data_IF_356570050523
#
_entry.id   IF_356570050523
#
_cell.length_a   1.000
_cell.length_b   1.000
_cell.length_c   1.000
_cell.angle_alpha   90.00
_cell.angle_beta   90.00
_cell.angle_gamma   90.00
#
_symmetry.space_group_name_H-M   'P 1'
#
loop_
_entity.id
_entity.type
_entity.pdbx_description
1 polymer ?
#
# COMPACT_ATOMS: atom_id res chain seq x y z
N UNK A 1 3.46 -8.45 -17.70
CA UNK A 1 2.76 -9.26 -16.77
C UNK A 1 3.27 -9.21 -15.67
N UNK A 2 4.41 -9.17 -15.48
CA UNK A 2 5.30 -9.00 -14.34
C UNK A 2 4.98 -7.47 -13.76
N UNK A 3 4.65 -6.33 -14.15
CA UNK A 3 4.11 -5.18 -13.80
C UNK A 3 3.03 -5.20 -12.80
N UNK A 4 2.08 -6.10 -13.47
CA UNK A 4 0.73 -6.28 -12.96
C UNK A 4 0.72 -7.17 -12.08
N UNK A 5 1.61 -8.07 -11.79
CA UNK A 5 1.83 -9.08 -10.22
C UNK A 5 2.59 -8.23 -9.36
N UNK A 6 3.69 -7.38 -9.65
CA UNK A 6 4.17 -6.34 -8.92
C UNK A 6 3.21 -5.43 -8.44
N UNK A 7 2.87 -4.56 -9.16
CA UNK A 7 1.47 -3.51 -8.81
C UNK A 7 0.34 -4.36 -7.82
N UNK A 8 -0.07 -5.74 -7.76
CA UNK A 8 -0.91 -6.63 -7.06
C UNK A 8 -0.35 -6.45 -5.64
N UNK A 9 0.73 -7.12 -5.68
CA UNK A 9 1.49 -7.21 -4.35
C UNK A 9 2.31 -6.08 -3.65
N UNK A 10 2.59 -5.02 -4.25
CA UNK A 10 2.34 -3.38 -3.64
C UNK A 10 0.93 -2.90 -3.34
N UNK A 11 -0.55 -3.19 -3.79
CA UNK A 11 -1.50 -2.68 -3.38
C UNK A 11 -1.65 -3.58 -2.03
N UNK A 12 -0.82 -4.84 -2.01
CA UNK A 12 -1.34 -5.27 -0.51
C UNK A 12 -0.14 -5.03 0.35
N UNK A 13 0.87 -4.65 -0.05
CA UNK A 13 1.62 -4.14 1.00
C UNK A 13 1.36 -3.01 1.51
N UNK A 14 0.85 -1.65 0.81
CA UNK A 14 0.45 -0.97 1.04
C UNK A 14 -1.09 -0.60 1.87
N UNK A 15 -1.68 -1.98 1.81
CA UNK A 15 -2.64 -1.95 2.74
C UNK A 15 -2.16 -2.10 4.40
N UNK A 16 -1.26 -2.97 4.88
CA UNK A 16 -0.48 -3.19 5.49
C UNK A 16 0.69 -2.10 5.97
N UNK A 17 0.58 -1.66 5.30
CA UNK A 17 1.88 0.04 5.77
C UNK A 17 1.22 1.26 6.59
N UNK A 18 -0.45 1.49 5.84
CA UNK A 18 -1.26 2.17 6.09
C UNK A 18 -2.29 1.45 7.02
N UNK A 19 -2.26 0.42 7.58
CA UNK A 19 -2.87 -0.33 8.74
C UNK A 19 -4.26 -0.56 8.06
N UNK A 20 -4.55 -0.63 7.32
CA UNK A 20 -6.23 -0.65 6.26
C UNK A 20 -6.32 -2.20 6.49
N UNK A 21 -7.79 -2.13 6.53
CA UNK A 21 -8.76 -3.53 6.09
C UNK A 21 -8.44 -4.26 5.13
N UNK A 22 -8.07 -5.44 5.31
CA UNK A 22 -8.35 -6.56 6.16
C UNK A 22 -7.29 -7.06 7.21
N UNK A 23 -5.71 -5.89 7.17
CA UNK A 23 -4.97 -6.52 7.88
C UNK A 23 -5.10 -5.50 9.13
N UNK A 24 -5.61 -4.52 9.64
CA UNK A 24 -5.90 -3.86 10.71
C UNK A 24 -7.34 -2.70 10.12
N UNK A 25 -8.10 -2.15 11.33
CA UNK A 25 -9.40 -0.90 11.11
C UNK A 25 -8.34 -0.37 11.81
N UNK A 26 -8.93 1.47 11.22
CA UNK A 26 -8.40 2.34 11.24
C UNK A 26 -9.47 3.15 12.23
N UNK A 27 -10.73 2.38 12.39
CA UNK A 27 -11.66 3.05 12.90
C UNK A 27 -11.63 2.47 14.17
N UNK A 28 -11.25 1.12 14.69
CA UNK A 28 -11.12 1.07 15.48
C UNK A 28 -9.89 1.51 16.75
N UNK A 29 -9.35 2.55 16.18
CA UNK A 29 -7.99 3.13 17.01
C UNK A 29 -9.36 3.82 17.89
N UNK A 30 -10.06 3.93 18.47
CA UNK A 30 -11.18 4.98 19.36
C UNK A 30 -11.35 4.25 20.50
N UNK A 31 -11.13 2.84 20.12
CA UNK A 31 -10.90 1.79 21.45
C UNK A 31 -9.90 1.38 22.08
N UNK A 32 -9.77 2.38 22.69
CA UNK A 32 -8.68 2.34 23.99
C UNK A 32 -7.58 1.17 24.34
N UNK A 33 -6.83 0.36 23.36
CA UNK A 33 -6.46 -1.07 23.39
C UNK A 33 -5.27 -1.21 22.57
N UNK A 34 -4.74 -0.25 21.96
CA UNK A 34 -3.81 0.00 20.89
C UNK A 34 -2.87 0.62 21.42
N UNK A 35 -1.33 -0.12 21.59
CA UNK A 35 -0.17 1.35 21.85
C UNK A 35 0.22 2.04 21.18
N UNK A 36 0.14 1.95 19.68
CA UNK A 36 0.59 2.28 18.85
C UNK A 36 -0.43 3.76 18.27
N UNK A 37 -1.57 3.84 18.85
CA UNK A 37 -2.18 5.26 18.88
C UNK A 37 -2.44 5.93 19.90
N UNK A 38 -2.10 5.34 20.57
CA UNK A 38 -1.56 6.08 22.20
C UNK A 38 -0.87 7.35 21.58
N UNK A 39 0.07 7.15 20.89
CA UNK A 39 0.69 8.41 20.12
C UNK A 39 0.54 9.49 19.56
N UNK A 40 -1.11 9.38 18.82
CA UNK A 40 -1.91 9.90 18.22
C UNK A 40 -2.93 10.75 19.44
N UNK A 41 -3.20 10.16 20.50
CA UNK A 41 -4.06 11.09 21.38
C UNK A 41 -3.34 12.05 21.97
N UNK A 42 -2.04 12.10 22.42
CA UNK A 42 -1.50 12.88 23.02
C UNK A 42 -0.98 14.20 22.45
N UNK A 43 -0.82 14.13 20.88
CA UNK A 43 -1.40 15.34 20.11
C UNK A 43 -2.73 15.85 19.88
N UNK A 44 -2.53 16.78 19.56
CA UNK A 44 -3.56 17.92 19.12
C UNK A 44 -3.69 18.90 18.25
N UNK A 45 -4.92 19.74 17.67
CA UNK A 45 -4.70 20.89 16.16
C UNK A 45 -3.09 20.64 15.28
N UNK A 46 -2.45 21.00 15.38
CA UNK A 46 -1.92 21.28 14.31
C UNK A 46 -0.70 20.12 14.19
N UNK A 47 -0.06 19.21 15.25
CA UNK A 47 1.04 17.84 15.49
C UNK A 47 -0.37 16.54 14.97
N UNK A 48 -1.01 17.22 15.21
CA UNK A 48 -2.55 15.66 15.02
C UNK A 48 -2.55 15.95 13.40
N UNK A 49 -2.57 17.25 12.83
CA UNK A 49 -3.00 17.65 11.40
C UNK A 49 -1.58 16.93 10.65
N UNK A 50 -0.33 17.20 11.15
CA UNK A 50 0.61 16.68 10.57
C UNK A 50 1.54 15.08 10.46
N UNK A 51 0.64 14.90 11.46
CA UNK A 51 0.76 12.81 11.84
C UNK A 51 -0.39 12.53 10.47
N UNK A 52 -1.75 12.76 10.46
CA UNK A 52 -2.79 12.06 9.62
C UNK A 52 -2.69 13.03 8.12
N UNK A 53 -1.53 13.67 7.49
CA UNK A 53 -1.04 14.36 6.23
C UNK A 53 -0.11 13.38 5.90
N UNK A 54 1.09 13.37 6.78
CA UNK A 54 2.06 12.05 6.77
C UNK A 54 1.53 10.91 6.81
N UNK A 55 0.56 10.43 7.05
CA UNK A 55 -0.22 8.93 6.73
C UNK A 55 -0.64 8.92 5.01
N UNK A 56 -1.48 10.48 4.90
CA UNK A 56 -2.04 10.26 3.18
C UNK A 56 -0.98 10.55 2.24
N UNK A 57 0.24 11.15 2.90
CA UNK A 57 1.62 10.69 1.81
C UNK A 57 1.84 9.66 1.82
N UNK A 58 2.18 8.64 2.97
CA UNK A 58 2.52 7.68 2.64
C UNK A 58 1.56 6.89 1.59
N UNK A 59 0.28 6.70 2.01
CA UNK A 59 -0.34 6.54 0.95
C UNK A 59 -0.34 6.72 -0.66
N UNK A 60 0.08 7.75 -0.56
CA UNK A 60 -0.11 8.72 -1.87
C UNK A 60 1.64 8.25 -2.67
N UNK A 61 2.94 8.04 -1.56
CA UNK A 61 4.08 7.07 -2.44
C UNK A 61 3.52 5.85 -2.71
N UNK A 62 3.04 4.96 -2.45
CA UNK A 62 2.40 4.04 -2.92
C UNK A 62 1.73 3.69 -4.20
N UNK A 63 0.77 4.46 -4.50
CA UNK A 63 0.41 5.17 -5.81
C UNK A 63 1.39 5.43 -6.54
N UNK A 64 2.53 6.25 -6.38
CA UNK A 64 3.31 6.92 -6.89
C UNK A 64 4.37 5.72 -7.29
N UNK A 65 4.89 4.54 -6.50
CA UNK A 65 5.38 3.78 -7.11
C UNK A 65 4.89 2.72 -8.06
N UNK A 66 3.68 2.76 -7.68
CA UNK A 66 2.59 2.15 -8.36
C UNK A 66 2.98 2.54 -9.84
N UNK A 67 2.48 3.72 -10.53
CA UNK A 67 2.91 4.61 -11.26
C UNK A 67 3.73 3.93 -12.22
N UNK A 68 4.88 4.28 -11.72
CA UNK A 68 6.60 4.20 -12.19
C UNK A 68 6.28 2.92 -13.34
N UNK A 69 5.45 1.91 -12.71
CA UNK A 69 5.45 0.92 -13.28
C UNK A 69 4.91 0.78 -15.01
N UNK A 70 4.05 1.76 -15.38
CA UNK A 70 3.13 1.98 -16.28
C UNK A 70 3.99 2.73 -16.85
N UNK A 71 3.98 3.95 -16.46
CA UNK A 71 4.23 5.39 -16.89
C UNK A 71 5.64 5.62 -17.96
N UNK A 72 6.43 4.45 -17.78
CA UNK A 72 7.86 4.26 -18.59
C UNK A 72 8.44 5.94 -19.00
N UNK A 73 9.17 5.95 -20.26
CA UNK A 73 9.46 7.14 -21.23
C UNK A 73 7.72 7.49 -22.14
N UNK A 74 6.83 7.94 -21.58
CA UNK A 74 5.64 9.36 -22.20
C UNK A 74 6.05 10.38 -22.07
N UNK A 75 5.75 11.09 -23.18
CA UNK A 75 5.79 12.63 -22.99
C UNK A 75 5.31 13.13 -22.30
N UNK A 76 5.89 13.98 -21.13
CA UNK A 76 4.85 14.81 -20.48
C UNK A 76 3.54 14.78 -20.18
N UNK A 77 2.97 15.51 -21.28
CA UNK A 77 1.21 15.53 -21.47
C UNK A 77 0.62 13.83 -21.41
N UNK A 78 1.20 13.06 -21.55
CA UNK A 78 0.53 12.06 -21.13
C UNK A 78 0.65 11.48 -19.81
N UNK A 79 2.22 11.68 -19.53
CA UNK A 79 2.55 11.01 -18.47
C UNK A 79 2.24 11.73 -16.87
N UNK A 80 1.54 12.61 -17.24
CA UNK A 80 0.49 13.77 -15.95
C UNK A 80 -0.54 13.36 -15.71
N UNK A 81 -1.40 13.39 -16.94
CA UNK A 81 -2.93 12.91 -16.73
C UNK A 81 -3.05 11.32 -16.63
N UNK A 82 -2.00 10.15 -16.67
CA UNK A 82 -2.11 8.85 -16.37
C UNK A 82 -1.31 8.76 -15.27
N UNK A 83 -0.77 9.51 -15.01
CA UNK A 83 -0.56 9.58 -13.01
C UNK A 83 -1.44 9.74 -11.75
N UNK A 84 -2.11 10.66 -12.59
CA UNK A 84 -3.70 10.67 -11.60
C UNK A 84 -4.57 9.61 -11.62
N UNK A 85 -4.48 9.07 -12.58
CA UNK A 85 -5.54 8.35 -13.02
C UNK A 85 -5.09 6.63 -12.69
N UNK A 86 -3.76 6.32 -12.52
CA UNK A 86 -3.69 5.32 -11.65
C UNK A 86 -3.63 5.93 -9.55
N UNK A 87 -3.55 7.17 -9.47
CA UNK A 87 -3.64 7.39 -8.42
C UNK A 87 -5.12 7.36 -7.92
N UNK A 88 -5.50 8.05 -8.71
CA UNK A 88 -7.13 7.40 -8.65
C UNK A 88 -7.88 6.31 -8.65
N UNK A 89 -7.07 5.60 -9.56
CA UNK A 89 -7.67 4.05 -9.59
C UNK A 89 -7.34 3.01 -8.17
N UNK A 90 -5.51 3.55 -8.02
CA UNK A 90 -5.42 3.07 -6.72
C UNK A 90 -6.25 3.12 -5.29
N UNK A 91 -6.41 4.44 -4.88
CA UNK A 91 -7.88 4.80 -4.21
C UNK A 91 -8.80 3.94 -4.21
N UNK A 92 -9.76 3.78 -5.63
CA UNK A 92 -11.03 3.18 -5.85
C UNK A 92 -10.61 1.55 -5.43
N UNK A 93 -9.20 1.17 -5.56
CA UNK A 93 -9.24 -0.32 -5.40
C UNK A 93 -9.06 -0.57 -3.77
N UNK A 94 -8.38 0.36 -3.34
CA UNK A 94 -8.31 -0.06 -2.18
C UNK A 94 -9.38 0.35 -1.30
N UNK A 95 -10.70 1.39 -1.51
CA UNK A 95 -11.38 1.55 -1.24
C UNK A 95 -12.94 0.45 -1.49
N UNK A 96 -12.82 -0.41 -2.26
CA UNK A 96 -13.55 -1.19 -2.52
C UNK A 96 -12.60 -2.28 -1.50
N UNK A 97 -11.76 -2.71 -1.50
CA UNK A 97 -11.13 -4.11 -0.54
C UNK A 97 -11.42 -3.47 1.02
N UNK A 98 -11.64 -2.50 1.51
CA UNK A 98 -12.46 -1.86 2.64
C UNK A 98 -13.62 -2.18 2.68
N UNK A 99 -14.14 -1.83 1.90
CA UNK A 99 -15.99 -1.99 1.81
C UNK A 99 -16.14 -3.49 2.00
N UNK A 100 -14.97 -4.78 1.25
CA UNK A 100 -15.93 -5.82 1.25
C UNK A 100 -15.38 -6.77 1.82
N UNK A 101 -14.08 -6.55 2.46
CA UNK A 101 -13.14 -7.00 3.13
C UNK A 101 -13.51 -7.35 4.82
N UNK A 102 -14.00 -8.24 5.27
CA UNK A 102 -13.64 -8.20 6.81
C UNK A 102 -12.74 -8.10 7.68
N UNK A 103 -11.82 -7.92 8.22
CA UNK A 103 -10.99 -7.75 9.80
C UNK A 103 -10.51 -9.55 9.53
N UNK A 104 -8.99 -9.45 9.45
CA UNK A 104 -8.32 -10.83 9.70
C UNK A 104 -8.26 -10.97 11.53
N UNK A 105 -8.24 -12.26 11.89
CA UNK A 105 -7.84 -12.12 13.56
C UNK A 105 -5.90 -11.80 13.36
N UNK A 106 -5.92 -11.08 14.58
CA UNK A 106 -4.61 -10.69 14.74
C UNK A 106 -3.38 -12.32 14.25
N UNK A 107 -3.69 -13.57 14.70
CA UNK A 107 -2.81 -14.11 14.37
C UNK A 107 -2.32 -15.18 13.57
N UNK A 108 -3.70 -14.67 12.28
CA UNK A 108 -2.96 -14.51 10.26
C UNK A 108 -2.16 -13.55 10.31
N UNK A 109 -1.88 -12.53 10.69
CA UNK A 109 -1.68 -11.37 10.28
C UNK A 109 0.09 -11.50 9.91
N UNK A 110 0.74 -12.51 10.77
CA UNK A 110 2.31 -12.39 10.60
C UNK A 110 2.37 -13.55 9.78
N UNK A 111 1.58 -14.98 9.29
CA UNK A 111 1.32 -15.62 7.76
C UNK A 111 1.26 -15.06 6.76
N UNK A 112 0.44 -13.97 6.86
CA UNK A 112 0.11 -13.32 5.76
C UNK A 112 0.75 -12.61 5.02
N UNK A 113 1.79 -11.77 5.49
CA UNK A 113 3.36 -10.99 5.80
C UNK A 113 4.07 -12.41 5.27
N UNK A 114 4.16 -13.37 5.62
CA UNK A 114 5.17 -14.14 5.75
C UNK A 114 4.78 -14.69 4.26
N UNK A 115 3.95 -14.89 3.85
CA UNK A 115 3.37 -15.45 2.52
C UNK A 115 3.53 -14.37 1.27
N UNK A 116 3.42 -12.76 1.43
CA UNK A 116 3.68 -12.07 0.72
C UNK A 116 4.86 -11.40 0.62
N UNK A 117 5.86 -11.41 1.97
CA UNK A 117 6.89 -11.53 1.28
C UNK A 117 7.80 -12.54 0.46
N UNK A 118 7.33 -13.96 0.77
CA UNK A 118 7.81 -14.96 -0.39
C UNK A 118 7.27 -15.01 -1.89
N UNK A 119 6.02 -14.42 -1.96
CA UNK A 119 5.36 -13.79 -3.21
C UNK A 119 6.33 -12.96 -3.79
N UNK A 120 6.73 -12.05 -3.11
CA UNK A 120 7.66 -10.91 -3.66
C UNK A 120 9.35 -10.81 -3.89
N UNK A 121 9.66 -12.03 -3.52
CA UNK A 121 11.05 -12.67 -3.63
C UNK A 121 10.91 -13.64 -4.93
N UNK A 122 9.69 -14.55 -5.44
CA UNK A 122 9.90 -14.87 -6.35
C UNK A 122 9.33 -14.22 -7.67
N UNK A 123 8.48 -12.80 -7.36
CA UNK A 123 8.49 -11.85 -8.47
C UNK A 123 10.16 -11.56 -8.88
N UNK A 124 10.79 -11.08 -7.84
CA UNK A 124 12.17 -10.24 -7.62
C UNK A 124 13.18 -11.89 -8.76
N UNK A 125 13.23 -12.93 -8.39
CA UNK A 125 13.86 -13.91 -9.67
C UNK A 125 13.10 -13.85 -10.46
N UNK A 126 11.84 -13.43 -10.33
CA UNK A 126 11.24 -13.64 -12.15
C UNK A 126 11.53 -12.28 -12.92
N UNK A 127 11.74 -11.28 -12.69
CA UNK A 127 12.32 -10.42 -13.28
C UNK A 127 13.92 -10.35 -13.46
N UNK A 128 15.05 -10.87 -12.35
CA UNK A 128 15.95 -11.17 -12.71
C UNK A 128 15.98 -12.57 -13.91
N UNK A 129 15.46 -13.63 -14.52
CA UNK A 129 15.77 -14.02 -14.95
C UNK A 129 15.38 -13.76 -16.28
N UNK A 130 13.91 -12.82 -17.04
CA UNK A 130 13.52 -12.15 -17.48
C UNK A 130 14.76 -11.30 -18.15
N UNK A 131 15.70 -10.61 -17.45
CA UNK A 131 16.69 -9.66 -17.94
C UNK A 131 18.03 -10.49 -17.74
N UNK A 132 17.85 -11.60 -17.96
CA UNK A 132 19.14 -12.60 -18.09
C UNK A 132 20.47 -12.20 -17.13
N UNK A 133 19.98 -11.59 -15.67
CA UNK A 133 21.25 -11.77 -15.02
C UNK A 133 21.30 -12.46 -13.69
N UNK A 134 20.65 -13.66 -14.32
CA UNK A 134 20.92 -15.22 -13.09
C UNK A 134 22.37 -15.28 -13.11
N UNK A 135 23.60 -15.22 -13.96
CA UNK A 135 24.90 -15.32 -13.64
C UNK A 135 25.53 -14.56 -13.49
#
# INVERSE_FOLDING_TARGET
MLGLLATFVFVLIAMIENSRMPVDDPNTHLELTMIHEVMILDNSGFDLGLIMYTTNLKFAMYGAIISNFFIGMLPFAFSIPLFLAIQLGFAIVVGIIESFMARFRMGHNPQFIFILTSVSLLIFFGVLLVLGKFV
#
